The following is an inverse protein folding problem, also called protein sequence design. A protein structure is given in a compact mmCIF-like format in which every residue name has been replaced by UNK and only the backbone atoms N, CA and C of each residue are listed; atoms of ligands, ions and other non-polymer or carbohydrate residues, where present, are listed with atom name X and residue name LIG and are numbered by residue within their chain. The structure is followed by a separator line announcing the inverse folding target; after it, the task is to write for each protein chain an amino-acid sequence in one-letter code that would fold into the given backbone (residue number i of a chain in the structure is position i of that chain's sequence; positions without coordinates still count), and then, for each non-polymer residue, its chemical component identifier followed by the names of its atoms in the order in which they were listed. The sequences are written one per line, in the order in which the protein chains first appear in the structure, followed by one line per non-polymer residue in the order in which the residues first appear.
data_IF_341231509952
#
_entry.id   IF_341231509952
#
_cell.length_a   1.000
_cell.length_b   1.000
_cell.length_c   1.000
_cell.angle_alpha   90.00
_cell.angle_beta   90.00
_cell.angle_gamma   90.00
#
_symmetry.space_group_name_H-M   'P 1'
#
loop_
_entity.id
_entity.type
_entity.pdbx_description
1 polymer ?
#
# COMPACT_ATOMS: atom_id res chain seq x y z
N UNK A 1 -0.87 -4.54 -18.75
CA UNK A 1 -1.18 -5.85 -18.26
C UNK A 1 -0.46 -5.93 -16.73
N UNK A 2 -0.80 -6.08 -15.82
CA UNK A 2 -0.67 -6.36 -14.53
C UNK A 2 -0.36 -7.68 -14.18
N UNK A 3 1.18 -7.65 -12.95
CA UNK A 3 2.01 -8.84 -12.49
C UNK A 3 2.09 -8.26 -11.29
N UNK A 4 2.24 -9.55 -10.15
CA UNK A 4 2.83 -9.38 -9.09
C UNK A 4 3.23 -10.86 -8.52
N UNK A 5 4.63 -10.59 -8.34
CA UNK A 5 5.18 -11.43 -7.28
C UNK A 5 5.53 -11.56 -6.12
N UNK A 6 5.71 -12.29 -5.06
CA UNK A 6 6.56 -11.96 -3.65
C UNK A 6 8.14 -11.19 -4.00
N UNK A 7 8.32 -10.46 -3.54
CA UNK A 7 9.86 -9.73 -3.11
C UNK A 7 10.61 -10.62 -2.64
N UNK A 8 11.97 -10.38 -2.21
CA UNK A 8 12.85 -10.76 -1.49
C UNK A 8 13.07 -10.24 -0.30
N UNK A 9 12.18 -9.46 0.51
CA UNK A 9 11.90 -8.65 1.63
C UNK A 9 10.75 -9.33 1.92
N UNK A 10 10.53 -9.46 3.73
CA UNK A 10 8.96 -9.49 4.19
C UNK A 10 8.17 -9.07 4.06
N UNK A 11 7.05 -9.72 3.49
CA UNK A 11 5.53 -9.01 2.93
C UNK A 11 5.54 -8.31 2.19
N UNK A 12 6.59 -7.45 1.42
CA UNK A 12 6.54 -7.38 -0.04
C UNK A 12 6.63 -7.51 -1.39
N UNK A 13 5.74 -6.83 -2.42
CA UNK A 13 5.57 -7.77 -3.56
C UNK A 13 6.37 -6.66 -4.81
N UNK A 14 6.66 -7.38 -5.64
CA UNK A 14 7.14 -6.69 -6.73
C UNK A 14 5.74 -6.36 -7.96
N UNK A 15 5.69 -5.46 -8.44
CA UNK A 15 4.41 -5.24 -9.53
C UNK A 15 4.62 -4.70 -10.69
N UNK A 16 4.31 -5.24 -11.91
CA UNK A 16 4.79 -4.43 -13.13
C UNK A 16 3.33 -4.32 -13.59
N UNK A 17 3.25 -3.05 -14.33
CA UNK A 17 1.99 -2.55 -14.92
C UNK A 17 2.53 -1.80 -16.27
N UNK A 18 2.17 -2.39 -17.68
CA UNK A 18 2.20 -2.08 -18.53
C UNK A 18 1.04 -1.56 -19.33
N UNK A 19 0.56 -0.07 -19.47
CA UNK A 19 -0.52 0.23 -20.21
C UNK A 19 -0.88 0.30 -21.78
N UNK A 20 -1.89 0.02 -22.05
CA UNK A 20 -1.75 -0.14 -23.34
C UNK A 20 -2.69 1.35 -23.85
N UNK A 21 -2.58 1.44 -25.04
CA UNK A 21 -3.38 2.71 -25.96
C UNK A 21 -4.73 2.71 -25.37
N UNK A 22 -5.45 3.33 -25.25
CA UNK A 22 -6.92 3.87 -24.28
C UNK A 22 -7.09 3.26 -22.98
N UNK A 23 -6.00 2.52 -22.33
CA UNK A 23 -6.26 2.21 -20.73
C UNK A 23 -6.84 3.44 -20.07
N UNK A 24 -7.91 3.26 -19.45
CA UNK A 24 -8.45 4.33 -18.35
C UNK A 24 -7.72 4.01 -16.71
N UNK A 25 -7.06 4.89 -16.11
CA UNK A 25 -6.77 5.22 -15.17
C UNK A 25 -7.55 4.79 -14.08
N UNK A 26 -7.13 3.74 -13.32
CA UNK A 26 -8.12 3.20 -12.39
C UNK A 26 -7.09 3.71 -10.80
N UNK A 27 -8.32 3.96 -10.12
CA UNK A 27 -8.15 4.80 -8.32
C UNK A 27 -7.62 3.57 -7.78
N UNK A 28 -6.34 3.83 -7.06
CA UNK A 28 -5.19 3.25 -6.19
C UNK A 28 -5.93 3.64 -4.91
N UNK A 29 -6.43 2.24 -3.84
CA UNK A 29 -7.23 2.11 -3.15
C UNK A 29 -6.21 2.47 -1.62
N UNK A 30 -6.89 3.13 -0.69
CA UNK A 30 -5.83 3.21 0.30
C UNK A 30 -5.90 1.66 0.62
N UNK A 31 -4.60 0.91 1.10
CA UNK A 31 -3.93 -0.31 1.84
C UNK A 31 -3.04 -0.61 2.63
N UNK A 32 -2.85 0.74 3.07
CA UNK A 32 -1.66 1.08 4.34
C UNK A 32 -0.70 0.55 4.02
N UNK A 33 0.32 0.42 2.69
CA UNK A 33 0.94 0.77 2.24
C UNK A 33 1.83 1.14 1.60
N UNK A 34 3.06 1.34 1.22
CA UNK A 34 3.58 2.62 0.49
C UNK A 34 4.67 1.79 -0.60
N UNK A 35 4.84 2.52 -1.89
CA UNK A 35 5.42 1.37 -2.75
C UNK A 35 6.91 2.92 -3.37
N UNK A 36 8.13 2.07 -3.63
CA UNK A 36 8.73 2.80 -4.69
C UNK A 36 8.37 2.40 -6.24
N UNK A 37 8.46 3.15 -6.51
CA UNK A 37 7.60 3.09 -8.43
C UNK A 37 8.72 3.59 -9.16
N UNK A 38 9.03 2.75 -9.70
CA UNK A 38 9.94 2.94 -11.06
C UNK A 38 8.61 3.23 -12.74
N UNK A 39 9.43 4.42 -13.29
CA UNK A 39 8.45 4.80 -14.18
C UNK A 39 9.93 5.00 -15.09
N UNK A 40 9.97 4.96 -16.98
CA UNK A 40 11.05 5.32 -17.68
C UNK A 40 11.58 6.72 -17.10
N UNK A 41 12.94 6.90 -16.86
CA UNK A 41 13.56 8.38 -16.47
C UNK A 41 13.15 8.72 -15.21
N UNK A 42 12.44 7.75 -14.31
CA UNK A 42 11.64 8.32 -12.81
C UNK A 42 11.54 7.25 -11.89
N UNK A 43 12.44 7.57 -10.70
CA UNK A 43 11.88 6.58 -9.63
C UNK A 43 11.36 7.64 -8.86
N UNK A 44 10.00 7.28 -8.05
CA UNK A 44 9.14 8.03 -6.96
C UNK A 44 8.84 7.12 -6.02
N UNK A 45 8.31 8.01 -4.70
CA UNK A 45 7.89 6.98 -3.17
C UNK A 45 6.48 7.33 -3.71
N UNK A 46 5.31 6.17 -3.25
CA UNK A 46 4.09 6.49 -3.17
C UNK A 46 3.72 6.22 -2.00
N UNK A 47 3.50 7.55 -0.76
CA UNK A 47 3.37 7.25 0.34
C UNK A 47 1.85 6.76 0.88
N UNK A 48 1.68 6.55 2.28
CA UNK A 48 0.62 5.70 2.71
C UNK A 48 -0.61 6.95 2.30
N UNK A 49 -1.92 6.31 1.47
CA UNK A 49 -3.12 6.78 0.77
C UNK A 49 -3.90 6.45 2.26
N UNK A 50 -5.10 7.82 2.49
CA UNK A 50 -6.26 7.91 3.22
C UNK A 50 -6.90 8.10 2.33
N UNK A 51 -6.83 8.19 1.25
CA UNK A 51 -8.01 8.35 0.04
C UNK A 51 -7.75 7.59 -1.04
N UNK A 52 -8.48 7.43 -2.15
CA UNK A 52 -8.23 6.92 -3.45
C UNK A 52 -7.15 8.01 -4.41
N UNK A 53 -6.32 7.43 -5.00
CA UNK A 53 -5.63 8.36 -5.29
C UNK A 53 -5.47 7.92 -7.30
N UNK A 54 -6.21 9.01 -7.91
CA UNK A 54 -6.60 8.68 -9.43
C UNK A 54 -5.04 8.60 -10.32
N UNK A 55 -4.16 7.76 -10.58
CA UNK A 55 -3.15 8.16 -11.39
C UNK A 55 -2.89 8.80 -12.49
N UNK A 56 -2.31 9.73 -12.97
CA UNK A 56 -2.16 10.03 -14.35
C UNK A 56 -1.85 9.42 -15.54
N UNK A 57 -2.19 8.14 -15.98
CA UNK A 57 -0.89 7.35 -16.92
C UNK A 57 -0.56 7.75 -18.17
N UNK A 58 0.55 7.78 -18.36
CA UNK A 58 0.78 7.73 -20.04
C UNK A 58 0.80 6.38 -20.77
N UNK A 59 -0.60 6.50 -21.61
CA UNK A 59 -0.32 5.00 -22.33
C UNK A 59 0.54 4.86 -23.02
N UNK A 60 0.81 3.33 -23.27
CA UNK A 60 2.62 2.99 -23.11
C UNK A 60 3.11 2.75 -22.83
N UNK A 61 3.48 3.46 -21.60
CA UNK A 61 4.02 3.39 -20.80
C UNK A 61 4.43 1.83 -19.87
N UNK A 62 5.46 1.66 -19.18
CA UNK A 62 5.95 0.62 -18.10
C UNK A 62 5.84 1.16 -17.09
N UNK A 63 5.39 0.57 -16.10
CA UNK A 63 5.78 0.97 -14.88
C UNK A 63 6.13 -0.09 -14.01
N UNK A 64 6.76 -0.10 -12.83
CA UNK A 64 6.97 -1.12 -11.87
C UNK A 64 7.34 -0.71 -10.51
N UNK A 65 7.03 -1.90 -9.48
CA UNK A 65 7.21 -0.83 -8.02
C UNK A 65 7.25 -2.43 -7.06
N UNK A 66 8.17 -1.44 -5.88
CA UNK A 66 8.14 -2.54 -4.97
C UNK A 66 7.20 -2.12 -3.70
N UNK A 67 5.94 -2.47 -3.77
CA UNK A 67 4.92 -2.47 -2.29
C UNK A 67 5.41 -2.83 -1.19
N UNK A 68 5.49 -2.00 -0.26
CA UNK A 68 6.31 -2.60 0.66
C UNK A 68 5.09 -2.86 1.83
N UNK A 69 5.24 -4.05 2.67
CA UNK A 69 3.71 -4.33 3.52
C UNK A 69 3.98 -3.00 4.99
N UNK A 70 2.67 -2.53 4.90
CA UNK A 70 2.22 -1.60 5.98
C UNK A 70 3.28 -1.33 6.95
N UNK A 71 3.92 -0.68 7.39
CA UNK A 71 4.80 -0.18 8.32
C UNK A 71 6.40 -0.54 8.10
N UNK A 72 6.23 -1.32 7.09
CA UNK A 72 7.98 -1.35 6.47
C UNK A 72 8.77 -0.66 5.56
N UNK A 73 8.21 0.01 4.88
CA UNK A 73 8.50 1.52 4.03
C UNK A 73 9.92 2.31 4.92
N UNK A 74 9.73 3.05 6.05
CA UNK A 74 9.47 4.25 6.73
C UNK A 74 11.32 3.81 6.93
N UNK A 75 11.49 2.28 7.42
CA UNK A 75 12.75 1.89 7.68
C UNK A 75 13.82 2.05 6.54
N UNK A 76 12.93 1.83 5.47
CA UNK A 76 13.67 1.29 4.18
C UNK A 76 14.18 3.05 3.30
N UNK A 77 12.96 3.51 3.76
CA UNK A 77 13.62 5.16 2.96
C UNK A 77 14.16 6.42 3.77
N UNK A 78 13.88 5.84 5.02
CA UNK A 78 14.42 6.81 6.19
C UNK A 78 13.79 7.58 5.92
N UNK A 79 12.70 8.02 5.98
CA UNK A 79 11.65 9.05 5.97
C UNK A 79 10.45 8.30 6.95
N UNK A 80 10.10 9.06 8.23
CA UNK A 80 8.87 8.84 9.01
C UNK A 80 7.47 8.64 7.70
N UNK A 81 6.61 7.82 7.88
CA UNK A 81 5.02 7.66 6.78
C UNK A 81 4.66 8.75 6.64
N UNK A 82 3.90 9.70 7.72
CA UNK A 82 2.88 10.72 7.89
C UNK A 82 4.10 11.80 7.26
N UNK A 83 5.31 11.79 6.62
CA UNK A 83 5.76 13.12 6.16
C UNK A 83 5.46 12.91 4.61
N UNK A 84 5.05 11.62 3.96
CA UNK A 84 4.89 10.90 2.78
C UNK A 84 3.37 10.84 2.46
N UNK A 85 2.72 11.08 3.65
CA UNK A 85 1.01 10.65 3.50
C UNK A 85 0.45 11.32 2.68
N UNK A 86 -0.33 10.62 1.83
CA UNK A 86 -1.12 11.37 0.66
C UNK A 86 -0.20 12.08 -0.23
N UNK A 87 0.90 11.71 -0.44
CA UNK A 87 2.22 12.21 -1.69
C UNK A 87 2.93 11.21 -2.72
N UNK A 88 3.14 12.00 -3.55
CA UNK A 88 3.61 11.18 -4.05
C UNK A 88 5.51 11.60 -4.61
N UNK A 89 6.43 11.34 -4.28
CA UNK A 89 7.75 12.10 -3.61
C UNK A 89 8.86 11.78 -4.80
N UNK A 90 8.87 12.42 -5.81
CA UNK A 90 10.72 11.86 -6.42
C UNK A 90 11.94 11.33 -5.32
N UNK A 91 12.53 10.11 -5.80
CA UNK A 91 13.46 9.51 -4.74
C UNK A 91 14.88 10.69 -4.73
N UNK A 92 14.77 11.49 -5.71
CA UNK A 92 16.00 12.77 -5.69
C UNK A 92 15.59 13.38 -4.35
N UNK A 93 14.85 13.73 -3.96
CA UNK A 93 14.08 14.43 -2.76
C UNK A 93 14.18 13.74 -1.15
N UNK A 94 14.37 12.26 -1.54
CA UNK A 94 14.63 11.39 -0.44
C UNK A 94 15.36 11.07 -0.08
N UNK A 95 16.71 10.71 -0.87
CA UNK A 95 18.22 10.11 -0.90
C UNK A 95 19.34 10.95 -1.71
N UNK A 96 18.77 12.16 -2.34
CA UNK A 96 19.74 13.13 -2.79
C UNK A 96 19.81 12.82 -4.02
N UNK A 97 20.02 13.51 -4.86
CA UNK A 97 19.65 13.83 -6.75
C UNK A 97 21.06 13.30 -7.17
N UNK A 98 22.11 12.62 -7.12
CA UNK A 98 23.00 12.21 -7.79
C UNK A 98 22.93 10.64 -7.41
N UNK A 99 22.57 10.19 -6.10
CA UNK A 99 22.36 8.81 -6.23
C UNK A 99 21.18 8.44 -6.81
N UNK A 100 19.93 9.50 -6.28
CA UNK A 100 18.83 8.30 -7.31
C UNK A 100 18.50 8.43 -8.58
N UNK A 101 19.45 9.63 -9.54
CA UNK A 101 19.42 9.68 -10.41
C UNK A 101 20.71 8.43 -11.40
N UNK A 102 21.22 8.01 -10.89
CA UNK A 102 22.26 6.93 -10.74
C UNK A 102 21.62 5.51 -10.34
N UNK A 103 20.63 5.25 -9.43
CA UNK A 103 19.61 4.45 -9.28
C UNK A 103 18.45 4.22 -10.69
N UNK A 104 18.06 5.45 -10.81
CA UNK A 104 17.32 5.61 -11.96
C UNK A 104 17.83 5.06 -13.35
N UNK A 105 19.41 5.30 -13.78
CA UNK A 105 19.55 5.03 -14.94
C UNK A 105 20.11 3.43 -14.94
N UNK A 106 20.40 2.88 -13.68
CA UNK A 106 20.55 1.20 -13.77
C UNK A 106 18.99 0.70 -14.10
N UNK A 107 17.86 1.22 -13.35
CA UNK A 107 16.49 0.66 -13.54
C UNK A 107 16.02 0.97 -15.13
N UNK A 108 16.47 1.89 -15.61
CA UNK A 108 16.27 1.95 -17.34
C UNK A 108 16.96 1.42 -18.27
N UNK A 109 17.87 1.01 -17.89
CA UNK A 109 19.13 0.27 -18.55
C UNK A 109 18.76 -1.64 -18.73
N UNK A 110 18.00 -1.87 -17.01
CA UNK A 110 17.63 -3.32 -16.91
C UNK A 110 17.06 -4.31 -18.19
N UNK A 111 17.11 -4.90 -18.50
CA UNK A 111 16.23 -6.01 -19.12
C UNK A 111 15.09 -6.25 -18.54
N UNK A 112 14.60 -6.18 -16.95
CA UNK A 112 13.98 -6.45 -16.00
C UNK A 112 13.75 -5.36 -14.97
N UNK A 113 13.05 -4.22 -15.01
CA UNK A 113 12.80 -3.11 -14.49
C UNK A 113 12.63 -3.56 -12.97
N UNK A 114 11.10 -4.29 -13.26
CA UNK A 114 10.84 -5.26 -11.45
C UNK A 114 12.24 -5.47 -10.74
N UNK A 115 12.77 -6.70 -11.15
CA UNK A 115 13.75 -7.30 -10.33
C UNK A 115 15.53 -5.96 -9.93
N UNK A 116 15.33 -5.19 -10.89
CA UNK A 116 16.18 -3.81 -11.08
C UNK A 116 15.70 -2.96 -9.58
N UNK A 117 14.60 -3.04 -9.80
CA UNK A 117 14.03 -2.00 -8.50
C UNK A 117 13.91 -2.41 -6.93
N UNK A 118 13.62 -3.65 -7.50
CA UNK A 118 13.31 -4.55 -6.31
C UNK A 118 15.00 -5.12 -5.27
N UNK A 119 16.30 -5.03 -6.48
CA UNK A 119 17.57 -4.97 -6.11
C UNK A 119 17.84 -3.54 -5.24
N UNK A 120 17.71 -2.57 -5.59
CA UNK A 120 17.22 -0.99 -5.08
C UNK A 120 16.90 -1.64 -3.55
N UNK A 121 15.64 -1.46 -3.57
CA UNK A 121 14.75 -1.87 -2.31
C UNK A 121 15.56 -2.26 -1.09
N UNK A 122 16.46 -3.85 -1.86
CA UNK A 122 16.85 -4.68 -0.99
C UNK A 122 17.77 -4.13 -0.16
N UNK A 123 18.99 -3.67 -0.96
CA UNK A 123 20.29 -2.77 -0.72
C UNK A 123 19.67 -1.77 0.31
N UNK A 124 18.60 -1.59 0.01
CA UNK A 124 18.10 -0.23 1.29
C UNK A 124 18.03 -1.18 2.30
N UNK A 125 16.96 -2.02 2.56
CA UNK A 125 16.51 -2.57 3.55
C UNK A 125 18.02 -3.05 4.19
N UNK A 126 19.05 -3.86 3.42
CA UNK A 126 20.04 -4.02 4.21
C UNK A 126 21.43 -2.95 4.89
N UNK A 127 20.90 -1.72 4.48
CA UNK A 127 21.40 -0.59 5.31
C UNK A 127 20.62 0.30 6.20
N UNK A 128 19.38 -0.68 6.47
CA UNK A 128 18.23 0.04 6.89
C UNK A 128 18.53 -0.19 8.66
N UNK A 129 17.93 0.43 9.91
CA UNK A 129 17.50 -0.27 10.93
C UNK A 129 16.12 -1.35 10.93
N UNK A 130 16.68 -2.68 11.56
CA UNK A 130 16.10 -3.20 11.57
C UNK A 130 14.30 -3.24 11.79
N UNK A 131 13.35 -3.51 10.77
CA UNK A 131 12.04 -3.40 11.27
C UNK A 131 11.44 -3.49 12.60
N UNK A 132 10.64 -2.20 13.46
CA UNK A 132 10.45 -2.86 14.64
C UNK A 132 9.42 -4.14 14.87
N UNK A 133 9.30 -5.09 15.29
CA UNK A 133 8.40 -6.37 15.10
C UNK A 133 7.73 -6.34 15.77
N UNK A 134 6.83 -5.02 16.50
CA UNK A 134 5.76 -4.47 16.96
C UNK A 134 4.95 -3.88 16.19
N UNK A 135 5.31 -3.05 14.97
CA UNK A 135 4.55 -2.85 14.22
C UNK A 135 4.40 -3.35 13.26
N UNK A 136 4.45 -5.12 12.38
CA UNK A 136 3.94 -6.00 12.26
C UNK A 136 3.09 -6.54 13.28
N UNK A 137 3.06 -6.56 14.97
CA UNK A 137 2.00 -7.26 15.53
C UNK A 137 0.95 -6.13 15.46
N UNK A 138 0.55 -4.95 15.46
CA UNK A 138 0.06 -4.31 15.45
C UNK A 138 -0.47 -4.15 14.15
N UNK A 139 -0.21 -4.14 13.01
CA UNK A 139 -0.86 -4.38 11.80
C UNK A 139 -1.54 -5.82 11.63
N UNK A 140 -1.00 -7.09 12.21
CA UNK A 140 -1.98 -8.33 12.21
C UNK A 140 -3.09 -8.08 13.04
N UNK A 141 -3.14 -7.52 14.63
CA UNK A 141 -3.83 -7.53 15.34
C UNK A 141 -5.10 -6.30 14.77
N UNK A 142 -5.00 -5.45 14.03
CA UNK A 142 -5.91 -4.58 13.50
C UNK A 142 -6.91 -4.91 12.34
N UNK A 143 -5.77 -5.86 11.42
CA UNK A 143 -6.22 -6.74 10.36
C UNK A 143 -7.71 -7.80 10.80
N UNK A 144 -6.46 -8.38 11.61
CA UNK A 144 -7.84 -9.43 12.98
C UNK A 144 -9.29 -8.86 13.10
N UNK A 145 -9.15 -7.55 13.41
CA UNK A 145 -10.51 -6.53 13.57
C UNK A 145 -10.28 -6.32 15.46
N UNK A 146 -9.19 -6.84 15.94
CA UNK A 146 -8.32 -6.09 17.44
C UNK A 146 -9.49 -4.84 17.86
N UNK A 147 -9.54 -4.46 18.81
CA UNK A 147 -9.93 -2.85 19.29
C UNK A 147 -8.48 -2.59 19.30
N UNK A 148 -8.46 -0.74 19.11
CA UNK A 148 -7.24 0.13 19.23
C UNK A 148 -7.09 -0.57 20.67
N UNK A 149 -7.52 -0.36 21.30
CA UNK A 149 -7.10 -0.55 23.03
C UNK A 149 -6.87 -1.93 23.42
N UNK A 150 -7.45 -2.70 22.26
CA UNK A 150 -7.13 -4.01 23.16
C UNK A 150 -5.23 -4.35 22.79
N UNK A 151 -5.29 -3.96 21.41
CA UNK A 151 -3.60 -3.71 20.62
C UNK A 151 -2.97 -2.69 21.68
N UNK A 152 -3.32 -1.78 21.64
CA UNK A 152 -2.42 -1.02 23.06
C UNK A 152 -1.80 -1.30 23.95
N UNK A 153 -3.18 -2.26 24.81
CA UNK A 153 -2.79 -3.07 25.99
C UNK A 153 -1.98 -4.51 25.81
N UNK A 154 -1.93 -5.02 24.68
CA UNK A 154 -0.90 -6.19 24.86
C UNK A 154 0.28 -5.27 24.05
N UNK A 155 0.50 -4.57 23.09
CA UNK A 155 1.93 -3.83 23.13
C UNK A 155 2.39 -3.08 24.07
N UNK A 156 2.05 -3.29 25.16
CA UNK A 156 2.30 -2.60 26.97
C UNK A 156 2.38 -0.86 26.33
N UNK A 157 1.89 -0.39 25.55
CA UNK A 157 1.60 1.46 25.25
C UNK A 157 0.43 1.81 25.38
N UNK A 158 0.95 3.02 26.03
CA UNK A 158 -0.31 4.07 26.19
C UNK A 158 -0.60 4.28 24.79
N UNK A 159 -1.79 4.77 24.84
CA UNK A 159 -2.87 5.33 23.66
C UNK A 159 -1.85 6.28 22.90
N UNK A 160 -1.26 7.72 23.10
CA UNK A 160 -0.31 8.52 22.88
C UNK A 160 1.02 8.06 22.02
N UNK A 161 1.53 7.19 22.45
CA UNK A 161 2.51 6.09 22.42
C UNK A 161 2.18 5.58 21.19
N UNK A 162 0.91 4.38 21.37
CA UNK A 162 0.09 3.95 20.07
C UNK A 162 0.16 4.77 18.81
N UNK A 163 -0.24 5.74 18.84
CA UNK A 163 -0.42 6.85 18.30
C UNK A 163 0.42 7.44 17.67
N UNK A 164 1.37 8.26 18.13
CA UNK A 164 3.02 8.20 17.75
C UNK A 164 3.57 7.33 16.56
N UNK A 165 3.75 5.93 17.38
CA UNK A 165 4.35 5.21 16.30
C UNK A 165 3.36 5.03 15.11
N UNK A 166 2.32 4.93 15.45
CA UNK A 166 1.15 4.43 14.24
C UNK A 166 1.66 5.77 13.22
N UNK A 167 1.69 6.90 13.50
CA UNK A 167 2.09 7.58 12.36
C UNK A 167 3.63 8.01 11.62
N UNK A 168 4.53 7.34 12.85
CA UNK A 168 5.58 7.16 11.82
C UNK A 168 5.65 5.89 11.02
N UNK A 169 5.18 5.03 11.17
CA UNK A 169 5.20 3.71 10.66
C UNK A 169 4.17 3.67 9.50
N UNK A 170 2.74 4.24 9.73
CA UNK A 170 1.86 3.94 9.25
C UNK A 170 1.35 5.61 7.86
N UNK A 171 2.00 6.67 8.80
CA UNK A 171 1.65 8.00 7.94
C UNK A 171 0.31 8.59 9.04
N UNK A 172 -0.56 7.53 9.71
CA UNK A 172 -1.66 8.03 10.17
C UNK A 172 -1.99 7.08 11.65
N UNK A 173 -2.92 7.63 12.21
CA UNK A 173 -3.09 6.70 13.58
C UNK A 173 -4.06 5.74 13.20
N UNK A 174 -3.52 5.03 14.76
CA UNK A 174 -4.16 3.38 14.35
C UNK A 174 -5.68 3.18 14.36
N UNK A 175 -6.25 4.03 14.50
CA UNK A 175 -7.65 4.05 13.55
C UNK A 175 -8.14 3.91 12.42
N UNK A 176 -7.87 4.78 11.98
CA UNK A 176 -7.58 5.03 10.11
C UNK A 176 -7.22 3.89 9.79
N UNK A 177 -5.75 3.30 10.09
CA UNK A 177 -5.14 2.02 9.99
C UNK A 177 -6.16 1.02 9.89
N UNK A 178 -7.40 1.02 11.33
CA UNK A 178 -7.80 -0.04 11.24
C UNK A 178 -9.11 0.08 10.31
N UNK A 179 -9.41 1.24 10.17
CA UNK A 179 -10.36 1.22 9.26
C UNK A 179 -9.99 0.75 7.81
N UNK A 180 -9.26 1.17 7.10
CA UNK A 180 -8.19 0.81 6.23
C UNK A 180 -7.64 -0.53 5.72
N UNK A 181 -7.57 -1.42 6.97
CA UNK A 181 -7.97 -2.90 6.84
C UNK A 181 -8.86 -3.84 6.68
N UNK A 182 -9.69 -3.19 7.31
CA UNK A 182 -11.13 -3.60 7.37
C UNK A 182 -11.81 -3.46 6.15
N UNK A 183 -11.53 -2.17 5.47
CA UNK A 183 -12.23 -2.25 4.29
C UNK A 183 -11.45 -3.11 2.97
N UNK A 184 -9.80 -3.15 2.63
CA UNK A 184 -9.50 -4.17 2.32
C UNK A 184 -9.78 -5.80 2.16
N UNK A 185 -10.16 -5.62 3.72
CA UNK A 185 -10.63 -7.15 4.16
C UNK A 185 -12.36 -7.55 3.25
N UNK A 186 -13.19 -6.37 3.39
CA UNK A 186 -14.02 -6.47 2.70
C UNK A 186 -13.80 -6.58 1.17
N UNK A 187 -13.33 -5.93 0.65
CA UNK A 187 -13.01 -5.47 -0.53
C UNK A 187 -12.47 -6.70 -1.31
N UNK A 188 -11.40 -8.15 -0.84
CA UNK A 188 -11.05 -9.14 -0.98
C UNK A 188 -12.28 -10.19 -0.87
N UNK A 189 -13.42 -10.01 -0.17
CA UNK A 189 -14.43 -11.00 0.09
C UNK A 189 -15.32 -10.47 -0.63
N UNK A 190 -15.34 -9.25 -1.12
CA UNK A 190 -16.19 -9.04 -2.80
C UNK A 190 -15.62 -9.66 -3.86
N UNK A 191 -14.59 -9.31 -4.20
CA UNK A 191 -13.55 -10.01 -5.41
C UNK A 191 -13.86 -11.57 -5.45
N UNK A 192 -13.66 -12.37 -4.19
CA UNK A 192 -14.17 -13.69 -4.08
C UNK A 192 -15.76 -14.01 -4.32
N UNK A 193 -16.84 -12.92 -4.62
CA UNK A 193 -18.24 -13.10 -4.91
C UNK A 193 -19.13 -12.95 -3.96
N UNK A 194 -18.49 -12.79 -2.61
CA UNK A 194 -19.28 -13.11 -1.17
C UNK A 194 -19.90 -11.43 -1.26
N UNK A 195 -21.46 -11.61 -0.72
CA UNK A 195 -22.43 -10.79 -0.75
C UNK A 195 -21.36 -9.16 -0.03
N UNK A 196 -22.13 -8.21 -0.31
CA UNK A 196 -21.87 -7.37 0.24
C UNK A 196 -22.50 -7.08 1.55
N UNK A 197 -23.62 -7.71 2.18
CA UNK A 197 -23.96 -7.92 3.76
C UNK A 197 -23.23 -8.79 4.38
N UNK A 198 -23.04 -9.63 3.37
CA UNK A 198 -21.88 -10.89 4.02
C UNK A 198 -20.20 -10.35 4.39
N UNK A 199 -19.70 -9.87 3.24
CA UNK A 199 -19.01 -8.98 3.42
C UNK A 199 -18.77 -8.38 4.77
N UNK A 200 -19.60 -7.29 4.73
CA UNK A 200 -19.60 -6.33 5.95
C UNK A 200 -19.57 -7.04 7.21
N UNK A 201 -20.23 -7.94 7.51
CA UNK A 201 -20.33 -8.74 9.01
C UNK A 201 -19.03 -9.78 8.96
N UNK A 202 -18.39 -10.25 8.00
CA UNK A 202 -17.19 -10.66 8.12
C UNK A 202 -16.13 -10.07 8.36
N UNK A 203 -15.92 -8.74 8.11
CA UNK A 203 -15.16 -7.69 7.85
C UNK A 203 -15.00 -6.74 9.12
N UNK A 204 -16.06 -7.11 10.09
CA UNK A 204 -16.06 -6.28 11.19
C UNK A 204 -16.71 -5.31 11.06
N UNK A 205 -17.38 -4.56 9.69
CA UNK A 205 -18.75 -3.68 9.81
C UNK A 205 -19.86 -4.49 10.42
N UNK A 206 -20.45 -3.31 11.21
CA UNK A 206 -22.01 -3.60 11.98
C UNK A 206 -23.11 -3.97 10.71
N UNK A 207 -23.05 -3.44 9.16
CA UNK A 207 -24.16 -4.02 8.45
C UNK A 207 -23.52 -3.58 7.13
N UNK A 208 -23.82 -3.71 6.00
CA UNK A 208 -23.71 -3.83 4.79
C UNK A 208 -23.71 -1.73 4.46
N UNK A 209 -24.60 -0.73 5.58
CA UNK A 209 -24.78 0.88 4.87
C UNK A 209 -23.54 1.28 5.83
N UNK A 210 -23.11 0.25 6.89
CA UNK A 210 -21.65 0.97 7.36
C UNK A 210 -20.61 0.57 6.68
N UNK A 211 -20.65 -0.37 6.08
CA UNK A 211 -19.83 -0.65 4.77
C UNK A 211 -19.61 0.28 3.71
N UNK A 212 -20.76 0.93 2.92
CA UNK A 212 -20.65 1.56 1.72
C UNK A 212 -20.26 2.83 2.21
N UNK A 213 -20.71 3.33 4.00
CA UNK A 213 -20.16 4.47 4.28
C UNK A 213 -18.99 4.75 4.26
N UNK A 214 -17.94 3.85 4.46
CA UNK A 214 -16.81 3.82 4.88
C UNK A 214 -15.63 3.72 3.56
N UNK A 215 -16.29 2.69 2.36
CA UNK A 215 -16.29 3.02 1.47
C UNK A 215 -16.29 4.14 0.42
N UNK A 216 -17.20 4.74 0.67
CA UNK A 216 -17.68 6.41 0.41
C UNK A 216 -16.41 6.83 0.91
N UNK A 217 -16.16 7.13 2.22
CA UNK A 217 -15.32 7.76 2.93
C UNK A 217 -14.13 7.66 2.58
N UNK A 218 -13.32 6.76 2.60
CA UNK A 218 -12.09 6.24 2.04
C UNK A 218 -11.53 6.22 0.77
N UNK A 219 -12.61 6.09 -0.29
CA UNK A 219 -12.41 5.89 -1.62
C UNK A 219 -12.97 6.81 -2.49
N UNK A 220 -14.47 7.62 -2.00
CA UNK A 220 -15.00 8.12 -2.63
C UNK A 220 -15.92 7.31 -3.87
N UNK A 221 -15.91 5.74 -3.91
CA UNK A 221 -16.52 5.04 -4.68
C UNK A 221 -17.42 4.43 -4.38
N UNK A 222 -18.68 3.93 -5.26
CA UNK A 222 -19.76 2.94 -4.19
C UNK A 222 -19.07 1.51 -4.23
N UNK A 223 -19.59 0.46 -3.23
CA UNK A 223 -19.62 -0.89 -3.75
C UNK A 223 -19.69 -1.48 -5.00
N UNK A 224 -20.86 -0.60 -5.58
CA UNK A 224 -21.04 -1.03 -6.95
C UNK A 224 -19.82 -0.84 -8.06
N UNK A 225 -19.50 0.55 -7.98
CA UNK A 225 -18.79 1.38 -8.86
C UNK A 225 -17.50 -0.03 -8.69
N UNK A 226 -17.26 -0.39 -7.67
CA UNK A 226 -15.88 -0.85 -7.30
C UNK A 226 -15.67 -2.41 -7.87
N UNK A 227 -17.57 -3.74 -7.59
CA UNK A 227 -17.50 -3.86 -8.53
C UNK A 227 -17.45 -4.26 -9.84
N UNK A 228 -17.76 -3.11 -10.86
CA UNK A 228 -17.74 -2.86 -12.14
C UNK A 228 -16.63 -2.87 -12.42
N UNK A 229 -15.42 -2.03 -11.66
CA UNK A 229 -14.47 -2.09 -12.35
C UNK A 229 -13.40 -3.13 -12.11
N UNK A 230 -13.51 -3.98 -10.76
CA UNK A 230 -13.03 -5.27 -10.71
C UNK A 230 -13.08 -6.48 -11.54
N UNK A 231 -14.93 -6.43 -12.01
CA UNK A 231 -15.69 -7.26 -13.31
C UNK A 231 -14.70 -6.91 -15.02
N UNK A 232 -14.33 -6.15 -14.95
CA UNK A 232 -13.56 -5.60 -16.28
C UNK A 232 -12.17 -6.06 -15.74
N UNK A 233 -11.49 -7.26 -16.43
CA UNK A 233 -10.45 -7.68 -15.87
C UNK A 233 -9.02 -7.39 -16.09
N UNK A 234 -8.87 -6.61 -15.99
CA UNK A 234 -7.33 -6.49 -15.15
C UNK A 234 -6.69 -6.24 -13.71
N UNK A 235 -5.93 -7.01 -13.35
CA UNK A 235 -5.69 -7.35 -11.91
C UNK A 235 -5.56 -5.85 -11.29
N UNK A 236 -5.93 -5.38 -9.93
CA UNK A 236 -5.77 -4.20 -9.31
C UNK A 236 -4.31 -4.53 -8.70
N UNK A 237 -3.59 -3.70 -8.29
CA UNK A 237 -2.66 -3.71 -6.58
C UNK A 237 -3.41 -4.13 -5.92
N UNK A 238 -3.64 -5.34 -5.69
CA UNK A 238 -4.20 -5.90 -4.30
C UNK A 238 -3.40 -5.66 -3.13
N UNK A 239 -4.00 -4.55 -2.00
CA UNK A 239 -3.17 -4.44 -1.07
C UNK A 239 -2.87 -6.03 -0.35
N UNK A 240 -1.64 -5.96 0.36
CA UNK A 240 -1.26 -7.48 0.73
C UNK A 240 -2.65 -8.69 1.14
N UNK A 241 -2.50 -9.90 0.47
CA UNK A 241 -2.98 -10.77 0.95
C UNK A 241 -1.91 -11.60 1.85
N UNK A 242 -2.07 -11.12 3.35
CA UNK A 242 -1.22 -11.92 4.23
C UNK A 242 -1.75 -12.90 4.03
N UNK A 243 -1.46 -14.00 3.71
CA UNK A 243 -2.23 -15.30 4.04
C UNK A 243 -1.34 -15.69 4.77
N UNK A 244 -1.97 -16.48 5.82
CA UNK A 244 -1.42 -17.02 6.99
C UNK A 244 -0.80 -18.48 6.94
#
# INVERSE_FOLDING_TARGET
MYEERPAGLDGAVVWTLTLTEGATARPVLPDGCMDLIWTPGRLLVAGPDTRSHLPDPIPGTRYAGVRFAPGTAPAVLGVPAHELRDLRVDLDDLWGGSRARGLTGRVDEADDPGAALEAVARAAAARARRPDPLVGDIVRRLAAGEPVAAVAAVAGLGTRHLHRRSREAFGYGPKTLARILRLQRALGLVRLGVSYAAAATRSGCADQAHLAREMRALTGMTLSDYRASAKRETPQPSGSSTTA
#
